data_IF_762478231591
#
_entry.id   IF_762478231591
#
_cell.length_a   1.000
_cell.length_b   1.000
_cell.length_c   1.000
_cell.angle_alpha   90.00
_cell.angle_beta   90.00
_cell.angle_gamma   90.00
#
_symmetry.space_group_name_H-M   'P 1'
#
loop_
_entity.id
_entity.type
_entity.pdbx_description
1 polymer ?
#
# COMPACT_ATOMS: atom_id res chain seq x y z
N UNK A 1 1.95 -2.03 7.72
CA UNK A 1 1.80 -3.02 8.27
C UNK A 1 2.11 -3.55 9.95
N UNK A 2 3.47 -2.96 9.75
CA UNK A 2 4.46 -2.92 11.23
C UNK A 2 3.75 -2.61 12.35
N UNK A 3 2.77 -1.33 12.43
CA UNK A 3 2.20 -0.59 13.71
C UNK A 3 0.77 -1.49 13.59
N UNK A 4 -0.33 -1.82 12.64
CA UNK A 4 -1.49 -2.23 12.68
C UNK A 4 -0.89 -3.62 13.37
N UNK A 5 -0.19 -4.14 12.87
CA UNK A 5 0.17 -5.49 13.76
C UNK A 5 0.83 -5.52 15.08
N UNK A 6 1.42 -4.46 15.56
CA UNK A 6 2.19 -4.27 16.76
C UNK A 6 1.27 -4.07 17.99
N UNK A 7 0.02 -2.86 17.22
CA UNK A 7 -1.11 -2.78 18.65
C UNK A 7 -1.83 -4.08 18.24
N UNK A 8 -1.87 -4.87 17.56
CA UNK A 8 -2.65 -6.02 17.00
C UNK A 8 -2.24 -7.23 18.06
N UNK A 9 -1.07 -7.09 18.74
CA UNK A 9 -0.22 -8.29 19.34
C UNK A 9 -0.50 -7.90 20.90
N UNK A 10 -0.94 -6.63 21.14
CA UNK A 10 -1.37 -6.01 22.22
C UNK A 10 -2.73 -6.29 22.62
N UNK A 11 -3.71 -6.54 21.23
CA UNK A 11 -5.36 -6.40 21.86
C UNK A 11 -5.01 -7.82 22.03
N UNK A 12 -4.20 -8.45 21.47
CA UNK A 12 -4.68 -10.20 21.39
C UNK A 12 -3.98 -10.96 22.59
N UNK A 13 -3.08 -10.27 23.55
CA UNK A 13 -3.06 -10.77 24.32
C UNK A 13 -3.90 -10.86 25.89
N UNK A 14 -4.72 -9.72 25.63
CA UNK A 14 -6.17 -9.63 26.18
C UNK A 14 -7.48 -9.98 25.85
N UNK A 15 -7.52 -10.08 24.18
CA UNK A 15 -9.01 -10.53 24.04
C UNK A 15 -8.34 -11.37 22.01
N UNK A 16 -7.73 -12.76 22.85
CA UNK A 16 -7.43 -13.97 21.86
C UNK A 16 -8.79 -13.97 20.83
N UNK A 17 -10.03 -14.02 20.97
CA UNK A 17 -11.03 -14.30 20.50
C UNK A 17 -11.21 -13.23 19.48
N UNK A 18 -10.66 -12.06 19.28
CA UNK A 18 -10.89 -11.21 17.83
C UNK A 18 -9.56 -11.55 17.27
N UNK A 19 -8.89 -12.45 17.10
CA UNK A 19 -7.68 -12.66 16.11
C UNK A 19 -7.60 -12.73 14.99
N UNK A 20 -9.13 -13.56 14.33
CA UNK A 20 -9.62 -13.18 12.83
C UNK A 20 -9.52 -11.66 12.66
N UNK A 21 -10.16 -10.31 12.93
CA UNK A 21 -10.68 -9.31 13.05
C UNK A 21 -8.72 -8.64 12.87
N UNK A 22 -7.94 -9.13 14.43
CA UNK A 22 -6.74 -8.31 14.02
C UNK A 22 -6.11 -8.70 12.74
N UNK A 23 -6.10 -9.92 12.63
CA UNK A 23 -5.12 -10.57 11.54
C UNK A 23 -5.84 -9.43 9.67
N UNK A 24 -6.95 -9.84 9.91
CA UNK A 24 -7.35 -8.90 8.66
C UNK A 24 -7.28 -7.61 8.40
N UNK A 25 -7.32 -6.60 9.47
CA UNK A 25 -7.08 -5.28 9.53
C UNK A 25 -5.46 -4.91 9.47
N UNK A 26 -4.86 -6.09 10.26
CA UNK A 26 -3.64 -5.82 9.86
C UNK A 26 -2.40 -6.17 8.58
N UNK A 27 -3.22 -6.45 8.00
CA UNK A 27 -2.93 -7.77 6.62
C UNK A 27 -3.48 -6.33 5.60
N UNK A 28 -4.59 -5.34 5.65
CA UNK A 28 -5.24 -4.84 4.32
C UNK A 28 -4.12 -3.59 4.03
N UNK A 29 -2.92 -3.29 4.74
CA UNK A 29 -1.86 -2.28 4.43
C UNK A 29 -0.99 -2.82 3.19
N UNK A 30 -0.90 -4.29 3.31
CA UNK A 30 0.02 -5.23 2.32
C UNK A 30 -0.45 -5.11 0.72
N UNK A 31 -1.50 -4.46 0.59
CA UNK A 31 -1.66 -4.28 -1.12
C UNK A 31 -0.93 -3.37 -1.47
N UNK A 32 -0.35 -2.26 -0.45
CA UNK A 32 1.04 -1.57 -1.03
C UNK A 32 1.91 -1.98 -2.09
N UNK A 33 2.12 -3.18 -0.86
CA UNK A 33 3.12 -3.69 -1.76
C UNK A 33 3.22 -4.67 -2.82
N UNK A 34 1.84 -4.91 -3.15
CA UNK A 34 1.56 -5.87 -4.46
C UNK A 34 0.90 -4.64 -5.26
N UNK A 35 0.97 -3.49 -5.17
CA UNK A 35 0.85 -1.59 -6.28
C UNK A 35 2.05 -1.71 -6.68
N UNK A 36 3.12 -1.76 -5.75
CA UNK A 36 4.29 -1.56 -5.93
C UNK A 36 5.41 -2.31 -6.92
N UNK A 37 5.03 -3.83 -6.24
CA UNK A 37 5.79 -5.24 -7.34
C UNK A 37 4.75 -4.81 -8.74
N UNK A 38 3.34 -4.57 -9.05
CA UNK A 38 2.90 -4.24 -10.16
C UNK A 38 3.51 -2.80 -10.60
N UNK A 39 3.79 -2.23 -10.08
CA UNK A 39 4.80 -0.56 -11.16
C UNK A 39 6.41 -1.09 -11.09
N UNK A 40 6.67 -2.02 -10.27
CA UNK A 40 8.35 -2.28 -10.98
C UNK A 40 8.33 -3.19 -11.92
N UNK A 41 7.39 -4.47 -12.15
CA UNK A 41 7.71 -5.47 -13.07
C UNK A 41 6.97 -4.54 -14.30
N UNK A 42 6.02 -3.87 -14.28
CA UNK A 42 5.67 -3.23 -15.34
C UNK A 42 6.39 -2.12 -16.11
N UNK A 43 7.09 -1.31 -15.31
CA UNK A 43 8.08 -0.42 -15.36
C UNK A 43 9.21 -1.37 -16.28
N UNK A 44 9.80 -2.40 -15.73
CA UNK A 44 10.56 -3.18 -16.50
C UNK A 44 10.00 -3.91 -17.31
N UNK A 45 9.00 -4.18 -17.78
CA UNK A 45 8.50 -4.88 -19.04
C UNK A 45 8.58 -3.84 -19.97
N UNK A 46 8.47 -2.58 -20.01
CA UNK A 46 8.17 -1.67 -21.05
C UNK A 46 9.86 -1.20 -21.47
N UNK A 47 10.56 -1.08 -20.43
CA UNK A 47 11.57 -0.55 -20.89
C UNK A 47 12.82 -1.41 -20.64
N UNK A 48 12.93 -3.19 -20.57
CA UNK A 48 13.59 -4.02 -20.24
C UNK A 48 14.03 -4.66 -21.60
N UNK A 49 12.92 -4.34 -23.25
CA UNK A 49 13.40 -4.38 -24.56
C UNK A 49 14.20 -3.09 -24.79
N UNK A 50 15.11 -3.09 -24.35
CA UNK A 50 16.53 -2.35 -24.55
C UNK A 50 17.59 -3.16 -24.82
N UNK A 51 17.13 -3.75 -26.45
CA UNK A 51 18.05 -5.00 -27.19
C UNK A 51 19.05 -4.16 -27.95
N UNK A 52 19.02 -3.29 -27.76
CA UNK A 52 19.83 -2.17 -29.00
C UNK A 52 20.73 -1.16 -28.08
N UNK A 53 21.24 -0.93 -26.93
CA UNK A 53 22.07 -0.76 -25.86
C UNK A 53 22.37 0.54 -25.86
N UNK A 54 21.08 1.90 -26.11
CA UNK A 54 21.64 2.80 -24.99
C UNK A 54 20.23 3.66 -25.07
N UNK A 55 19.97 3.57 -23.39
CA UNK A 55 18.99 4.43 -23.21
C UNK A 55 18.96 5.96 -23.05
N UNK A 56 18.37 6.83 -23.31
CA UNK A 56 19.04 8.51 -23.51
C UNK A 56 18.79 8.76 -21.97
N UNK A 57 19.94 9.44 -21.06
CA UNK A 57 19.95 9.80 -20.28
C UNK A 57 18.70 10.48 -19.30
N UNK A 58 18.15 11.40 -20.26
CA UNK A 58 16.49 12.16 -20.15
C UNK A 58 15.64 11.14 -19.59
N UNK A 59 15.26 9.92 -20.53
CA UNK A 59 14.30 8.60 -20.36
C UNK A 59 14.38 8.03 -18.99
N UNK A 60 16.04 7.42 -18.72
CA UNK A 60 16.55 7.02 -17.47
C UNK A 60 16.18 7.78 -16.14
N UNK A 61 15.86 9.20 -16.12
CA UNK A 61 16.03 9.80 -15.29
C UNK A 61 14.34 10.25 -14.85
N UNK A 62 13.49 10.31 -16.21
CA UNK A 62 11.98 10.30 -16.15
C UNK A 62 11.66 9.42 -15.41
N UNK A 63 12.10 8.25 -16.19
CA UNK A 63 11.59 6.51 -15.18
C UNK A 63 12.02 6.74 -14.10
N UNK A 64 13.03 7.18 -13.62
CA UNK A 64 13.84 6.72 -12.13
C UNK A 64 12.63 7.67 -11.30
N UNK A 65 12.16 9.27 -11.50
CA UNK A 65 11.79 9.75 -11.02
C UNK A 65 9.83 10.06 -11.04
N UNK A 66 9.68 9.13 -11.97
CA UNK A 66 8.10 8.27 -12.13
C UNK A 66 8.18 6.91 -11.18
N UNK A 67 9.14 5.85 -11.02
CA UNK A 67 9.30 4.85 -9.96
C UNK A 67 9.04 5.79 -8.77
N UNK A 68 9.84 6.99 -8.12
CA UNK A 68 10.24 7.45 -7.10
C UNK A 68 8.74 7.80 -6.72
N UNK A 69 8.14 9.04 -7.35
CA UNK A 69 7.03 9.14 -7.03
C UNK A 69 5.72 8.35 -6.91
N UNK A 70 5.44 7.10 -7.17
CA UNK A 70 5.03 6.10 -7.26
C UNK A 70 5.45 5.25 -5.99
N UNK A 71 6.90 4.89 -5.35
CA UNK A 71 7.27 4.82 -4.66
C UNK A 71 6.66 5.72 -3.20
N UNK A 72 6.60 7.00 -3.52
CA UNK A 72 6.56 7.80 -2.43
C UNK A 72 5.04 7.45 -2.07
N UNK A 73 3.91 7.22 -3.15
CA UNK A 73 2.85 7.40 -2.97
C UNK A 73 2.53 6.11 -2.17
N UNK A 74 2.32 5.16 -2.52
CA UNK A 74 2.54 3.69 -1.60
C UNK A 74 3.08 3.89 -0.69
N UNK A 75 4.35 4.32 0.14
CA UNK A 75 4.44 4.44 1.26
C UNK A 75 3.62 5.25 1.85
N UNK A 76 3.14 6.84 1.31
CA UNK A 76 2.53 7.44 2.22
C UNK A 76 1.27 6.60 2.31
N UNK A 77 0.26 6.20 1.69
CA UNK A 77 -1.31 5.44 1.76
C UNK A 77 -0.60 3.90 2.59
N UNK A 78 0.07 3.44 2.82
CA UNK A 78 0.88 2.29 3.31
C UNK A 78 0.63 3.21 4.63
N UNK A 79 0.96 4.01 4.81
CA UNK A 79 1.27 4.37 6.22
C UNK A 79 0.12 4.35 6.79
N UNK A 80 -0.71 5.68 6.26
CA UNK A 80 -1.64 6.09 6.83
C UNK A 80 -2.92 5.04 6.72
N UNK A 81 -2.97 4.28 5.96
CA UNK A 81 -4.19 2.74 6.41
C UNK A 81 -3.47 2.13 7.43
N UNK A 82 -2.33 2.05 7.72
CA UNK A 82 -2.22 1.44 8.72
C UNK A 82 -2.01 1.93 10.03
N UNK A 83 -2.42 3.17 10.25
CA UNK A 83 -2.40 4.49 11.42
C UNK A 83 -4.27 3.57 11.44
N UNK A 84 -5.29 4.02 10.27
CA UNK A 84 -6.69 3.51 10.37
C UNK A 84 -6.41 2.30 11.09
N UNK A 85 -5.91 1.34 10.81
CA UNK A 85 -6.41 -0.33 10.77
C UNK A 85 -5.91 0.00 12.12
N UNK A 86 -4.64 0.21 12.48
CA UNK A 86 -4.46 0.14 14.58
C UNK A 86 -5.46 0.60 15.00
N UNK A 87 -5.95 1.86 14.59
CA UNK A 87 -6.89 2.45 15.94
C UNK A 87 -8.16 1.84 15.73
N UNK A 88 -8.37 1.44 14.67
CA UNK A 88 -9.79 0.37 14.44
C UNK A 88 -9.11 -1.38 15.30
N UNK A 89 -8.23 -1.72 15.38
CA UNK A 89 -7.71 -2.79 16.15
C UNK A 89 -7.81 -2.43 17.61
N UNK A 90 -7.41 -1.23 18.14
CA UNK A 90 -7.73 -0.52 19.49
C UNK A 90 -8.76 -0.59 20.10
N UNK A 91 -10.09 -0.53 18.74
CA UNK A 91 -11.55 -0.65 19.60
C UNK A 91 -12.15 -2.13 19.40
N UNK A 92 -11.71 -3.15 18.93
CA UNK A 92 -12.46 -4.28 18.60
C UNK A 92 -12.45 -4.82 20.37
N UNK A 93 -11.82 -4.77 21.38
CA UNK A 93 -12.39 -5.02 22.53
C UNK A 93 -13.27 -4.30 23.18
N UNK A 94 -13.41 -3.30 23.48
CA UNK A 94 -14.16 -2.16 23.59
C UNK A 94 -15.86 -2.59 22.45
N UNK A 95 -15.65 -2.57 21.22
CA UNK A 95 -16.88 -2.78 20.88
C UNK A 95 -16.92 -4.38 20.16
N UNK A 96 -16.32 -5.28 21.23
CA UNK A 96 -16.72 -6.58 20.96
C UNK A 96 -16.82 -7.15 19.42
N UNK A 97 -15.72 -6.38 19.00
CA UNK A 97 -15.77 -6.74 17.16
C UNK A 97 -16.58 -5.95 16.00
N UNK A 98 -17.54 -5.24 16.59
CA UNK A 98 -19.24 -4.69 15.98
C UNK A 98 -17.94 -3.62 14.84
N UNK A 99 -16.69 -2.57 15.57
CA UNK A 99 -16.05 -1.65 14.82
C UNK A 99 -15.55 -2.04 13.38
N UNK A 100 -15.16 -3.66 13.46
CA UNK A 100 -14.65 -4.15 12.26
C UNK A 100 -14.92 -3.40 10.89
N UNK A 101 -16.07 -3.87 10.48
CA UNK A 101 -16.95 -3.15 9.08
C UNK A 101 -16.24 -1.32 8.68
N UNK A 102 -16.76 -1.04 10.06
CA UNK A 102 -16.67 0.43 9.61
C UNK A 102 -15.32 0.74 9.45
N UNK A 103 -14.24 0.04 10.12
CA UNK A 103 -12.81 0.11 10.10
C UNK A 103 -12.24 0.17 8.64
N UNK A 104 -13.15 -1.66 8.44
CA UNK A 104 -12.28 -2.00 6.94
C UNK A 104 -12.86 -0.65 5.78
N UNK A 105 -13.64 -0.23 6.10
CA UNK A 105 -14.38 0.97 5.18
C UNK A 105 -13.47 1.97 5.06
N UNK A 106 -13.25 2.77 6.56
CA UNK A 106 -12.37 3.65 6.93
C UNK A 106 -11.20 3.49 5.97
N UNK A 107 -10.19 2.24 5.97
CA UNK A 107 -9.16 1.45 5.64
C UNK A 107 -8.99 1.96 4.25
N UNK A 108 -10.47 1.21 3.46
CA UNK A 108 -10.62 1.65 2.05
C UNK A 108 -10.76 3.17 1.05
N UNK A 109 -11.23 4.37 1.92
CA UNK A 109 -11.00 5.42 1.78
C UNK A 109 -9.71 6.03 1.52
N UNK A 110 -8.67 5.55 2.34
CA UNK A 110 -7.31 5.86 2.78
C UNK A 110 -6.86 4.91 1.38
N UNK A 111 -7.12 3.85 0.89
CA UNK A 111 -6.76 3.14 0.05
C UNK A 111 -6.25 3.18 -1.40
N UNK A 112 -7.50 4.39 -1.70
CA UNK A 112 -7.85 4.79 -3.07
C UNK A 112 -6.80 6.02 -3.52
N UNK A 113 -6.05 6.51 -2.81
CA UNK A 113 -4.89 6.92 -2.77
C UNK A 113 -3.41 6.13 -3.20
N UNK A 114 -3.12 5.03 -2.67
CA UNK A 114 -2.09 3.91 -2.94
C UNK A 114 -2.63 3.80 -4.60
N UNK A 115 -4.13 3.29 -4.91
CA UNK A 115 -4.42 3.24 -6.26
C UNK A 115 -4.45 4.10 -7.39
N UNK A 116 -4.59 5.43 -6.85
CA UNK A 116 -4.47 6.87 -7.80
C UNK A 116 -3.00 6.26 -7.85
N UNK A 117 -1.85 6.19 -6.86
CA UNK A 117 -0.46 6.47 -7.01
C UNK A 117 -0.50 5.33 -8.30
N UNK A 118 -0.44 4.14 -8.08
CA UNK A 118 0.16 3.56 -9.20
C UNK A 118 -0.53 3.67 -10.13
N UNK A 119 -1.97 4.17 -10.90
CA UNK A 119 -2.62 4.62 -11.56
C UNK A 119 -1.56 6.22 -12.25
N UNK A 120 -1.27 6.96 -11.73
CA UNK A 120 -0.80 8.07 -12.39
C UNK A 120 0.66 7.84 -12.73
N UNK A 121 1.24 6.59 -11.80
CA UNK A 121 2.48 6.27 -12.35
C UNK A 121 2.85 5.41 -13.79
N UNK A 122 1.77 4.64 -13.89
CA UNK A 122 1.66 4.05 -15.11
C UNK A 122 0.75 4.90 -16.52
N UNK A 123 0.56 5.65 -16.24
CA UNK A 123 -0.10 6.34 -17.01
C UNK A 123 1.09 7.42 -17.25
N UNK A 124 1.76 7.89 -16.71
CA UNK A 124 2.76 8.79 -16.79
C UNK A 124 4.15 8.26 -17.38
N UNK A 125 3.93 6.73 -17.79
CA UNK A 125 5.01 6.33 -18.77
C UNK A 125 4.45 6.46 -20.22
N UNK A 126 3.81 6.80 -20.46
CA UNK A 126 2.97 7.16 -21.53
C UNK A 126 3.58 8.63 -22.09
N UNK A 127 3.89 9.36 -21.63
CA UNK A 127 4.51 10.42 -21.79
C UNK A 127 5.69 10.84 -21.31
N UNK A 128 6.29 9.09 -21.63
CA UNK A 128 7.98 9.39 -21.58
C UNK A 128 9.00 8.95 -22.79
N UNK A 129 8.01 8.37 -24.27
CA UNK A 129 8.08 8.59 -24.99
C UNK A 129 8.78 7.37 -25.66
#
# INVERSE_FOLDING_TARGET
MWYAASVGASVLAEEPTQFRNVLTLAALPMTQTFYGLIQMIYLILIYAPIRDGTVELSKALALLGLGFVGFLAEAISAWAQGVVCASGIAELPRTKGASFVNTVILAAYVELWGILGIVFTILGTTLIG
#
